data_IF_495296318391
#
_entry.id   IF_495296318391
#
_cell.length_a   1.000
_cell.length_b   1.000
_cell.length_c   1.000
_cell.angle_alpha   90.00
_cell.angle_beta   90.00
_cell.angle_gamma   90.00
#
_symmetry.space_group_name_H-M   'P 1'
#
loop_
_entity.id
_entity.type
_entity.pdbx_description
1 polymer ?
#
# COMPACT_ATOMS: atom_id res chain seq x y z
N UNK A 1 4.44 1.10 -1.18
CA UNK A 1 3.70 0.81 -1.76
C UNK A 1 4.59 -0.43 -2.58
N UNK A 2 3.79 -1.52 -3.76
CA UNK A 2 4.71 -2.04 -4.68
C UNK A 2 3.55 -2.57 -5.79
N UNK A 3 4.55 -2.25 -6.86
CA UNK A 3 3.91 -2.92 -8.28
C UNK A 3 3.31 -4.44 -8.32
N UNK A 4 1.83 -4.49 -8.60
CA UNK A 4 1.06 -5.81 -8.79
C UNK A 4 1.78 -6.90 -9.55
N UNK A 5 2.96 -6.53 -10.71
CA UNK A 5 4.07 -7.11 -11.21
C UNK A 5 4.74 -7.88 -10.19
N UNK A 6 5.11 -6.81 -9.53
CA UNK A 6 6.19 -7.57 -8.34
C UNK A 6 5.78 -8.37 -7.17
N UNK A 7 4.74 -8.38 -6.59
CA UNK A 7 3.76 -9.24 -6.07
C UNK A 7 3.89 -10.39 -6.62
N UNK A 8 3.01 -10.39 -7.86
CA UNK A 8 3.73 -11.54 -8.55
C UNK A 8 4.54 -12.39 -8.75
N UNK A 9 5.83 -11.77 -9.67
CA UNK A 9 7.19 -12.20 -9.24
C UNK A 9 7.76 -12.77 -8.08
N UNK A 10 7.22 -12.39 -6.63
CA UNK A 10 7.35 -12.80 -5.37
C UNK A 10 6.58 -14.56 -5.22
N UNK A 11 5.40 -14.13 -5.75
CA UNK A 11 4.47 -15.61 -5.81
C UNK A 11 4.84 -16.39 -6.08
N UNK A 12 5.77 -16.42 -7.38
CA UNK A 12 5.79 -17.20 -8.81
C UNK A 12 7.17 -17.63 -7.73
N UNK A 13 8.22 -17.20 -7.60
CA UNK A 13 9.29 -17.86 -6.68
C UNK A 13 9.16 -18.04 -5.14
N UNK A 14 8.24 -17.76 -4.63
CA UNK A 14 7.75 -18.38 -3.62
C UNK A 14 7.35 -19.77 -3.83
N UNK A 15 6.75 -20.11 -4.12
CA UNK A 15 6.25 -21.50 -5.23
C UNK A 15 7.92 -22.33 -5.43
N UNK A 16 8.53 -21.48 -6.76
CA UNK A 16 9.45 -22.44 -7.01
C UNK A 16 10.49 -22.97 -6.45
N UNK A 17 11.01 -22.09 -5.40
CA UNK A 17 11.43 -22.23 -4.41
C UNK A 17 11.43 -23.17 -3.30
N UNK A 18 9.71 -23.51 -3.39
CA UNK A 18 8.98 -24.17 -1.86
C UNK A 18 9.62 -23.49 -0.46
N UNK A 19 9.47 -21.86 -0.67
CA UNK A 19 9.82 -21.43 0.72
C UNK A 19 8.80 -21.32 1.27
N UNK A 20 8.57 -22.08 2.73
CA UNK A 20 7.43 -21.77 3.61
C UNK A 20 7.25 -20.17 4.50
N UNK A 21 6.30 -19.78 4.77
CA UNK A 21 6.10 -18.84 5.64
C UNK A 21 5.62 -17.67 4.99
N UNK A 22 5.51 -16.69 5.68
CA UNK A 22 5.27 -15.31 5.67
C UNK A 22 6.31 -14.45 5.07
N UNK A 23 6.09 -13.56 3.97
CA UNK A 23 6.60 -13.29 3.45
C UNK A 23 6.42 -11.39 3.55
N UNK A 24 6.87 -10.41 3.75
CA UNK A 24 6.44 -9.03 3.56
C UNK A 24 6.86 -8.60 2.04
N UNK A 25 6.26 -7.60 1.47
CA UNK A 25 6.58 -7.45 0.10
C UNK A 25 6.01 -5.34 0.16
N UNK A 26 7.30 -5.16 0.14
CA UNK A 26 7.26 -3.41 -0.05
C UNK A 26 8.26 -2.45 -0.90
N UNK A 27 8.06 -1.78 -1.51
CA UNK A 27 9.60 -1.37 -2.68
C UNK A 27 9.90 0.13 -1.86
N UNK A 28 10.98 -0.04 -2.45
CA UNK A 28 11.91 1.11 -1.61
C UNK A 28 12.48 2.20 -2.72
N UNK A 29 12.00 4.02 -2.23
CA UNK A 29 11.76 4.25 -1.41
C UNK A 29 10.34 4.42 -1.20
N UNK A 30 9.96 4.16 1.28
CA UNK A 30 8.16 4.52 0.97
C UNK A 30 8.03 5.82 0.05
N UNK A 31 6.86 5.73 -0.21
CA UNK A 31 6.09 6.65 -0.89
C UNK A 31 5.26 7.37 0.34
N UNK A 32 5.67 9.03 0.25
CA UNK A 32 4.88 9.80 0.85
C UNK A 32 4.17 10.86 0.45
N UNK A 33 3.16 11.54 0.49
CA UNK A 33 2.22 12.28 0.40
C UNK A 33 2.33 13.20 -0.60
N UNK A 34 3.89 13.69 -1.08
CA UNK A 34 4.48 14.58 -1.86
C UNK A 34 4.24 13.61 -3.24
N UNK A 35 4.80 12.50 -2.80
CA UNK A 35 4.72 11.59 -3.78
C UNK A 35 4.17 11.16 -4.90
N UNK A 36 2.74 10.97 -4.39
CA UNK A 36 1.44 10.92 -4.75
C UNK A 36 0.75 12.20 -5.25
N UNK A 37 0.83 13.18 -4.46
CA UNK A 37 0.19 14.34 -5.44
C UNK A 37 0.92 14.91 -6.45
N UNK A 38 2.57 14.79 -6.47
CA UNK A 38 3.14 14.96 -7.71
C UNK A 38 2.95 13.84 -9.19
N UNK A 39 2.47 12.56 -8.12
CA UNK A 39 2.50 11.69 -9.91
C UNK A 39 0.58 12.01 -10.29
N UNK A 40 0.02 12.37 -9.20
CA UNK A 40 -1.55 12.92 -9.65
C UNK A 40 -1.61 14.33 -10.37
N UNK A 41 -0.47 14.85 -10.06
CA UNK A 41 -0.53 16.32 -10.56
C UNK A 41 -1.40 16.88 -9.65
N UNK A 42 -2.04 17.06 -8.55
CA UNK A 42 -2.70 16.97 -7.51
C UNK A 42 -2.43 17.97 -6.28
N UNK A 43 -3.28 18.57 -5.79
CA UNK A 43 -2.77 19.71 -4.85
C UNK A 43 -2.70 18.97 -3.37
N UNK A 44 -1.88 18.80 -2.20
CA UNK A 44 -2.15 18.09 -1.16
C UNK A 44 -3.09 19.01 -0.34
N UNK A 45 -3.95 19.11 0.22
CA UNK A 45 -4.44 19.51 1.24
C UNK A 45 -4.39 19.69 2.18
N UNK A 46 -4.11 19.51 3.52
CA UNK A 46 -4.34 19.07 5.37
C UNK A 46 -5.41 19.30 5.19
N UNK A 47 -6.28 18.31 5.99
CA UNK A 47 -7.59 18.07 6.46
C UNK A 47 -7.39 17.02 7.87
N UNK A 48 -8.12 17.48 8.43
CA UNK A 48 -7.65 17.00 10.36
C UNK A 48 -8.68 15.64 9.99
N UNK A 49 -7.77 14.70 10.68
CA UNK A 49 -8.00 13.36 10.62
C UNK A 49 -9.26 12.59 10.81
N UNK A 50 -10.18 12.96 11.86
CA UNK A 50 -11.43 12.79 12.23
C UNK A 50 -12.53 13.37 11.43
N UNK A 51 -12.05 14.91 10.67
CA UNK A 51 -13.06 15.40 9.47
C UNK A 51 -12.98 14.82 8.62
N UNK A 52 -12.18 14.04 7.87
CA UNK A 52 -11.88 13.48 6.78
C UNK A 52 -12.39 11.98 6.70
N UNK A 53 -12.47 11.37 7.92
CA UNK A 53 -13.46 10.35 8.45
C UNK A 53 -14.79 10.43 8.31
N UNK A 54 -15.00 11.40 8.62
CA UNK A 54 -16.31 11.90 8.80
C UNK A 54 -16.92 12.41 7.24
N UNK A 55 -16.00 13.19 6.33
CA UNK A 55 -16.76 13.05 4.91
C UNK A 55 -16.97 11.82 4.11
N UNK A 56 -15.73 10.90 3.88
CA UNK A 56 -15.52 9.55 3.68
C UNK A 56 -16.82 8.82 3.92
N UNK A 57 -17.23 8.74 5.23
CA UNK A 57 -18.00 7.79 5.47
C UNK A 57 -19.47 8.26 4.66
N UNK A 58 -19.50 9.39 4.90
CA UNK A 58 -21.03 10.56 4.32
C UNK A 58 -20.65 10.33 2.93
N UNK A 59 -19.81 10.33 2.46
CA UNK A 59 -19.81 10.78 0.63
C UNK A 59 -20.28 8.52 0.20
N UNK A 60 -19.35 7.84 1.45
CA UNK A 60 -19.35 6.36 0.66
C UNK A 60 -21.30 6.11 0.92
N UNK A 61 -21.99 6.51 2.25
CA UNK A 61 -23.19 6.38 2.47
C UNK A 61 -23.86 6.89 1.21
N UNK A 62 -23.85 7.94 1.00
CA UNK A 62 -24.91 8.90 -0.73
C UNK A 62 -23.83 7.81 -1.90
N UNK A 63 -23.39 6.87 -2.10
CA UNK A 63 -22.57 6.13 -3.30
C UNK A 63 -21.98 7.36 -4.12
N UNK A 64 -21.22 8.30 -3.74
CA UNK A 64 -20.55 9.26 -4.05
C UNK A 64 -19.13 8.87 -4.24
N UNK A 65 -18.57 8.15 -3.92
CA UNK A 65 -17.08 7.58 -3.99
C UNK A 65 -17.14 5.59 -3.50
N UNK A 66 -16.43 4.94 -4.16
CA UNK A 66 -16.56 3.54 -3.56
C UNK A 66 -15.81 3.32 -2.48
N UNK A 67 -14.77 4.27 -2.23
CA UNK A 67 -14.09 3.70 -0.90
C UNK A 67 -14.85 3.96 0.21
N UNK A 68 -14.85 3.40 1.19
CA UNK A 68 -15.58 3.48 2.64
C UNK A 68 -14.19 3.74 4.14
N UNK A 69 -14.66 4.63 5.11
CA UNK A 69 -14.04 4.52 5.68
C UNK A 69 -12.66 3.70 6.01
N UNK A 70 -12.80 2.39 6.45
CA UNK A 70 -12.57 1.50 6.80
C UNK A 70 -10.99 1.19 6.12
N UNK A 71 -11.22 1.95 4.75
CA UNK A 71 -9.80 1.88 3.52
C UNK A 71 -9.16 3.30 4.13
N UNK A 72 -9.83 4.32 5.09
CA UNK A 72 -8.69 5.31 5.52
C UNK A 72 -7.71 4.91 6.69
N UNK A 73 -8.79 4.47 7.43
CA UNK A 73 -8.27 3.94 8.64
C UNK A 73 -7.32 2.87 8.36
N UNK A 74 -6.98 1.99 7.48
CA UNK A 74 -6.10 1.32 6.80
C UNK A 74 -4.95 2.11 6.54
N UNK A 75 -5.40 3.49 5.78
CA UNK A 75 -3.86 3.93 5.65
C UNK A 75 -3.09 4.62 6.27
N UNK A 76 -3.70 4.96 7.54
CA UNK A 76 -3.09 5.78 8.61
C UNK A 76 -2.54 4.63 9.74
N UNK A 77 -2.93 3.21 9.35
CA UNK A 77 -2.00 2.54 10.60
C UNK A 77 -1.29 1.06 9.68
N UNK A 78 -1.13 1.76 8.22
CA UNK A 78 -0.17 0.85 7.57
C UNK A 78 1.78 0.53 7.97
N UNK A 79 2.50 -0.20 8.73
CA UNK A 79 3.41 -0.05 9.37
C UNK A 79 4.11 -0.18 8.05
N UNK A 80 5.90 0.20 8.34
CA UNK A 80 6.96 -0.16 7.28
C UNK A 80 7.27 -1.31 7.69
N UNK A 81 7.69 -2.13 6.47
CA UNK A 81 7.56 -3.77 7.16
C UNK A 81 8.76 -3.87 6.44
N UNK A 82 9.49 -5.06 6.95
CA UNK A 82 10.87 -5.77 6.75
C UNK A 82 10.35 -6.76 5.70
N UNK A 83 11.24 -6.44 4.50
CA UNK A 83 11.45 -7.07 3.13
C UNK A 83 12.52 -8.08 3.20
N UNK A 84 13.52 -8.37 3.72
CA UNK A 84 15.03 -8.77 3.79
C UNK A 84 14.63 -10.55 3.63
N UNK A 85 13.26 -11.09 4.64
CA UNK A 85 13.25 -12.39 3.80
C UNK A 85 12.98 -12.65 2.65
N UNK A 86 12.03 -12.03 2.10
CA UNK A 86 11.99 -11.94 0.72
C UNK A 86 12.75 -11.48 -0.67
N UNK A 87 13.43 -10.82 0.51
CA UNK A 87 15.40 -10.74 -0.51
C UNK A 87 15.98 -11.94 -0.38
N UNK A 88 16.16 -12.56 0.15
CA UNK A 88 17.41 -13.82 0.87
C UNK A 88 16.79 -15.05 0.56
N UNK A 89 15.58 -15.15 0.48
CA UNK A 89 14.78 -16.48 0.33
C UNK A 89 14.71 -16.44 -0.90
N UNK A 90 13.89 -15.58 -1.43
CA UNK A 90 13.24 -15.56 -2.99
C UNK A 90 13.82 -15.16 -3.84
N UNK A 91 15.12 -14.05 -3.68
CA UNK A 91 15.92 -13.45 -4.50
C UNK A 91 15.19 -12.47 -5.10
N UNK A 92 14.21 -12.00 -4.42
CA UNK A 92 12.79 -11.37 -5.21
C UNK A 92 13.38 -9.56 -4.51
N UNK A 93 13.49 -8.71 -5.52
CA UNK A 93 13.55 -7.26 -5.71
C UNK A 93 12.58 -6.73 -6.82
N UNK A 94 12.06 -6.28 -5.84
CA UNK A 94 10.91 -4.79 -6.49
C UNK A 94 11.43 -3.96 -7.77
N UNK A 95 10.93 -3.52 -8.61
CA UNK A 95 11.14 -2.94 -9.68
C UNK A 95 10.69 -1.34 -10.15
#
# INVERSE_FOLDING_TARGET
>A
MVHAGDVADACVRAVERCAPGPFNLAAEPPVHREDIARALRAWPVHVPAPVLGLLADASWRTRLQPIDRGWLDMMFSVPLVDTRRARTLLDWSPR
#
